data_IF_440635212934
#
_entry.id   IF_440635212934
#
_cell.length_a   1.000
_cell.length_b   1.000
_cell.length_c   1.000
_cell.angle_alpha   90.00
_cell.angle_beta   90.00
_cell.angle_gamma   90.00
#
_symmetry.space_group_name_H-M   'P 1'
#
loop_
_entity.id
_entity.type
_entity.pdbx_description
1 polymer ?
#
# COMPACT_ATOMS: atom_id res chain seq x y z
N UNK A 1 15.20 8.63 -4.57
CA UNK A 1 14.78 7.72 -3.53
C UNK A 1 15.79 6.75 -3.09
N UNK A 2 15.51 6.45 -1.31
CA UNK A 2 16.29 5.49 -1.14
C UNK A 2 16.87 4.42 -1.71
N UNK A 3 17.78 3.49 -1.80
CA UNK A 3 17.85 2.28 -2.19
C UNK A 3 17.61 1.13 -1.38
N UNK A 4 16.17 0.16 -1.77
CA UNK A 4 15.78 -0.84 -1.27
C UNK A 4 16.37 -1.78 -1.26
N UNK A 5 16.66 -2.73 0.01
CA UNK A 5 17.74 -3.55 -0.06
C UNK A 5 17.11 -4.97 -0.36
N UNK A 6 17.55 -6.33 -0.99
CA UNK A 6 17.42 -7.42 -1.30
C UNK A 6 17.84 -8.46 0.36
N UNK A 7 16.75 -8.74 0.43
CA UNK A 7 17.24 -10.15 1.44
C UNK A 7 18.00 -10.74 1.38
N UNK A 8 19.44 -11.26 1.66
CA UNK A 8 20.01 -12.11 1.68
C UNK A 8 21.82 -11.67 0.42
N UNK A 9 21.64 -10.27 0.02
CA UNK A 9 22.50 -9.57 -0.53
C UNK A 9 23.54 -9.34 0.24
N UNK A 10 24.40 -9.24 -0.08
CA UNK A 10 26.23 -8.20 0.48
C UNK A 10 25.55 -7.08 0.45
N UNK A 11 25.74 -6.26 1.64
CA UNK A 11 25.44 -4.74 1.54
C UNK A 11 23.62 -4.38 2.28
N UNK A 12 23.18 -5.35 2.34
CA UNK A 12 22.14 -5.13 2.91
C UNK A 12 21.80 -4.69 4.27
N UNK A 13 22.81 -4.93 4.87
CA UNK A 13 23.38 -4.28 6.17
C UNK A 13 23.76 -2.30 6.68
N UNK A 14 24.28 -2.49 5.49
CA UNK A 14 24.92 -0.77 5.14
C UNK A 14 23.48 -0.08 5.02
N UNK A 15 22.79 -0.59 4.31
CA UNK A 15 21.61 0.74 3.52
C UNK A 15 21.17 1.79 4.25
N UNK A 16 21.41 2.91 4.56
CA UNK A 16 21.59 4.22 5.24
C UNK A 16 19.93 4.73 3.85
N UNK A 17 18.68 4.71 5.31
CA UNK A 17 18.23 5.62 4.38
C UNK A 17 18.17 6.85 4.40
N UNK A 18 17.50 7.82 3.78
CA UNK A 18 17.27 9.18 4.59
C UNK A 18 16.34 9.91 4.96
N UNK A 19 15.99 9.55 5.76
CA UNK A 19 14.60 9.54 6.27
C UNK A 19 14.72 8.75 7.90
N UNK A 20 13.72 9.14 8.64
CA UNK A 20 13.68 8.60 9.72
C UNK A 20 12.59 8.42 10.57
N UNK A 21 12.10 6.94 11.26
CA UNK A 21 10.82 6.69 12.39
C UNK A 21 11.53 7.49 13.58
N UNK A 22 10.55 8.22 13.92
CA UNK A 22 10.38 9.02 15.35
C UNK A 22 9.96 7.96 16.36
N UNK A 23 8.39 7.85 15.79
CA UNK A 23 7.49 6.76 16.89
C UNK A 23 6.64 5.43 15.66
N UNK A 24 5.92 5.21 16.90
CA UNK A 24 4.81 4.48 16.24
C UNK A 24 4.19 5.20 15.17
N UNK A 25 3.63 5.16 14.00
CA UNK A 25 2.75 5.91 13.36
C UNK A 25 3.52 7.05 12.24
N UNK A 26 4.21 7.57 12.94
CA UNK A 26 5.43 8.68 12.23
C UNK A 26 6.53 8.24 11.68
N UNK A 27 7.13 9.28 10.41
CA UNK A 27 8.18 9.14 9.89
C UNK A 27 8.86 10.39 9.18
N UNK A 28 9.79 10.94 9.62
CA UNK A 28 10.17 12.02 8.94
C UNK A 28 10.50 11.78 7.60
N UNK A 29 10.62 12.04 6.88
CA UNK A 29 11.53 12.23 5.79
C UNK A 29 12.92 13.23 5.44
N UNK A 30 13.48 13.01 4.37
CA UNK A 30 14.77 13.90 4.35
C UNK A 30 14.44 15.24 4.48
N UNK A 31 13.61 15.32 3.56
CA UNK A 31 12.65 16.77 3.17
C UNK A 31 11.98 17.31 4.17
N UNK A 32 12.10 16.74 5.31
CA UNK A 32 11.84 16.98 6.88
C UNK A 32 9.59 17.12 7.26
N UNK A 33 9.43 16.54 5.97
CA UNK A 33 7.62 16.17 5.93
C UNK A 33 7.60 14.83 7.30
N UNK A 34 6.36 14.98 7.95
CA UNK A 34 5.86 14.31 8.55
C UNK A 34 5.23 13.12 8.03
N UNK A 35 4.90 12.07 7.87
CA UNK A 35 3.78 11.18 6.97
C UNK A 35 4.41 10.07 8.36
N UNK A 36 2.88 8.80 8.08
CA UNK A 36 2.36 7.62 8.79
C UNK A 36 3.61 7.09 8.48
N UNK A 37 4.31 5.93 9.15
CA UNK A 37 5.52 5.22 9.22
C UNK A 37 5.05 3.77 7.86
N UNK A 38 3.82 3.74 8.68
CA UNK A 38 3.14 2.14 7.81
C UNK A 38 3.11 2.69 5.89
N UNK A 39 2.83 4.00 6.04
CA UNK A 39 2.68 4.46 4.49
C UNK A 39 3.71 4.11 4.17
N UNK A 40 4.82 4.83 4.20
CA UNK A 40 6.62 5.08 3.89
C UNK A 40 6.61 3.64 3.89
N UNK A 41 6.20 2.51 4.79
CA UNK A 41 6.49 1.00 4.29
C UNK A 41 5.51 0.86 3.01
N UNK A 42 4.39 0.76 2.74
CA UNK A 42 3.67 0.50 1.51
C UNK A 42 4.23 0.92 0.63
N UNK A 43 4.91 2.24 0.26
CA UNK A 43 5.35 2.61 -0.60
C UNK A 43 6.47 2.11 -0.78
N UNK A 44 7.10 1.83 0.04
CA UNK A 44 8.68 0.81 -0.29
C UNK A 44 8.07 -0.64 -0.50
N UNK A 45 7.39 -1.22 -0.22
CA UNK A 45 7.07 -2.52 -0.58
C UNK A 45 6.39 -2.37 -2.35
N UNK A 46 5.72 -1.34 -2.66
CA UNK A 46 5.45 -1.04 -3.71
C UNK A 46 6.35 -1.18 -4.78
N UNK A 47 6.92 0.19 -4.52
CA UNK A 47 8.30 0.16 -5.60
C UNK A 47 9.19 -1.18 -5.38
N UNK A 48 9.52 -1.99 -4.52
CA UNK A 48 10.21 -3.35 -5.48
C UNK A 48 9.28 -4.04 -5.74
N UNK A 49 7.88 -4.47 -5.58
CA UNK A 49 7.44 -5.61 -5.87
C UNK A 49 6.74 -5.06 -7.03
N UNK A 50 6.61 -4.03 -7.52
CA UNK A 50 6.19 -3.27 -8.80
C UNK A 50 7.00 -2.15 -9.50
N UNK A 51 7.80 -1.77 -9.84
CA UNK A 51 8.81 -0.93 -10.23
C UNK A 51 8.04 0.07 -11.21
N UNK A 52 7.49 -0.34 -12.26
CA UNK A 52 6.54 0.66 -12.43
C UNK A 52 4.95 1.35 -12.47
N UNK A 53 4.88 1.01 -11.02
CA UNK A 53 3.56 1.21 -10.70
C UNK A 53 3.24 2.63 -10.69
N UNK A 54 4.05 3.58 -11.30
CA UNK A 54 3.44 4.71 -11.45
C UNK A 54 3.84 5.24 -12.85
N UNK A 55 4.21 4.38 -13.72
CA UNK A 55 4.48 4.69 -14.98
C UNK A 55 2.80 3.99 -16.03
N UNK A 56 2.29 3.31 -15.56
CA UNK A 56 1.03 2.02 -16.38
C UNK A 56 0.24 2.48 -15.54
N UNK A 57 0.09 2.58 -14.48
CA UNK A 57 -0.82 2.84 -13.14
C UNK A 57 -1.50 1.42 -13.00
N UNK A 58 -2.14 1.78 -12.06
CA UNK A 58 -2.65 0.49 -10.97
C UNK A 58 -4.29 0.19 -11.64
N UNK A 59 -4.36 -1.21 -12.58
CA UNK A 59 -5.42 -0.99 -13.29
C UNK A 59 -6.65 -1.70 -12.73
N UNK A 60 -6.55 -2.22 -11.28
CA UNK A 60 -7.51 -2.62 -9.93
C UNK A 60 -6.94 -3.02 -9.30
N UNK A 61 -7.72 -2.80 -7.82
CA UNK A 61 -7.68 -3.78 -7.01
C UNK A 61 -7.85 -5.04 -6.74
N UNK A 62 -7.56 -6.07 -6.33
CA UNK A 62 -7.57 -7.38 -6.57
C UNK A 62 -8.23 -7.84 -5.72
N UNK A 63 -9.03 -7.06 -4.39
CA UNK A 63 -9.77 -7.11 -3.52
C UNK A 63 -9.97 -5.88 -2.67
N UNK A 64 -11.36 -5.62 -2.58
CA UNK A 64 -12.08 -4.63 -2.24
C UNK A 64 -12.58 -5.01 -0.97
N UNK A 65 -12.04 -4.72 0.13
CA UNK A 65 -12.97 -5.51 1.49
C UNK A 65 -14.30 -5.00 1.38
N UNK A 66 -15.56 -5.36 1.41
CA UNK A 66 -16.98 -4.98 1.83
C UNK A 66 -16.96 -4.89 2.75
N UNK A 67 -17.14 -4.01 3.71
CA UNK A 67 -18.63 -3.58 4.80
C UNK A 67 -19.54 -4.75 4.87
N UNK A 68 -19.69 -5.63 5.87
CA UNK A 68 -21.03 -5.63 5.71
C UNK A 68 -20.79 -6.40 7.12
N UNK A 69 -22.72 -6.02 7.43
CA UNK A 69 -23.39 -5.93 8.40
C UNK A 69 -24.05 -7.46 8.67
N UNK A 70 -23.62 -8.39 9.44
CA UNK A 70 -23.92 -9.79 9.43
C UNK A 70 -25.48 -9.96 9.70
N UNK A 71 -26.20 -9.04 9.99
CA UNK A 71 -27.99 -8.94 10.99
C UNK A 71 -28.42 -8.78 9.52
N UNK A 72 -28.05 -7.78 8.26
CA UNK A 72 -28.62 -7.20 7.18
C UNK A 72 -27.86 -8.05 6.20
N UNK A 73 -27.39 -9.47 5.96
CA UNK A 73 -27.28 -10.03 4.89
C UNK A 73 -28.56 -10.82 4.01
N UNK A 74 -29.00 -9.73 2.88
CA UNK A 74 -29.84 -10.25 2.42
C UNK A 74 -29.59 -11.59 2.01
N UNK A 75 -30.47 -12.61 1.22
CA UNK A 75 -30.46 -13.53 1.06
C UNK A 75 -29.50 -13.73 -0.54
N UNK A 76 -28.56 -14.73 -1.28
CA UNK A 76 -27.79 -14.51 -1.84
C UNK A 76 -28.98 -15.16 -3.09
N UNK A 77 -28.51 -13.71 -4.06
CA UNK A 77 -29.47 -13.34 -5.23
C UNK A 77 -30.33 -11.82 -5.45
N UNK A 78 -30.48 -11.63 -3.75
CA UNK A 78 -30.87 -10.22 -3.71
C UNK A 78 -30.13 -9.28 -3.78
N UNK A 79 -29.38 -8.63 -4.51
CA UNK A 79 -28.47 -7.33 -4.75
C UNK A 79 -28.03 -6.82 -6.12
N UNK A 80 -28.06 -5.83 -6.41
CA UNK A 80 -27.47 -5.26 -7.22
C UNK A 80 -27.36 -5.95 -8.45
N UNK A 81 -28.78 -6.35 -9.29
CA UNK A 81 -28.80 -6.26 -10.79
C UNK A 81 -29.91 -6.00 -11.63
N UNK A 82 -29.81 -4.30 -10.88
CA UNK A 82 -30.66 -3.52 -10.82
C UNK A 82 -30.70 -2.37 -11.41
N UNK A 83 -29.41 -1.97 -12.28
CA UNK A 83 -29.07 -1.00 -13.64
C UNK A 83 -27.80 -1.29 -13.83
N UNK A 84 -28.24 -2.27 -15.00
CA UNK A 84 -27.10 -2.18 -15.92
C UNK A 84 -28.24 -2.74 -17.10
N UNK A 85 -29.24 -2.03 -17.70
CA UNK A 85 -29.87 -1.80 -18.57
C UNK A 85 -30.25 -0.87 -19.52
N UNK A 86 -29.25 -0.18 -20.37
CA UNK A 86 -28.64 0.53 -21.15
C UNK A 86 -29.18 1.87 -20.78
#
# INVERSE_FOLDING_TARGET
LDPIPVYGENGAAQVKFCGKRIKRGLYKTASGRLINADVNGSYNILRKAVPNAFSDGIGSCVAQPRWVNPLEVKAKGEGFNASHVM
#
